data_IF_474771494866
#
_entry.id   IF_474771494866
#
_cell.length_a   1.000
_cell.length_b   1.000
_cell.length_c   1.000
_cell.angle_alpha   90.00
_cell.angle_beta   90.00
_cell.angle_gamma   90.00
#
_symmetry.space_group_name_H-M   'P 1'
#
loop_
_entity.id
_entity.type
_entity.pdbx_description
1 polymer ?
#
# COMPACT_ATOMS: atom_id res chain seq x y z
N UNK A 1 -6.81 -2.38 -5.69
CA UNK A 1 -6.37 -2.84 -6.37
C UNK A 1 -6.73 -4.25 -6.70
N UNK A 2 -6.18 -5.21 -7.49
CA UNK A 2 -6.13 -6.52 -7.59
C UNK A 2 -5.05 -7.18 -7.20
N UNK A 3 -5.11 -8.14 -6.60
CA UNK A 3 -3.52 -8.71 -6.65
C UNK A 3 -2.50 -8.67 -7.30
N UNK A 4 -2.65 -8.74 -8.52
CA UNK A 4 -2.15 -8.78 -9.91
C UNK A 4 -1.52 -7.36 -10.30
N UNK A 5 -2.01 -6.16 -9.95
CA UNK A 5 -1.87 -4.70 -10.18
C UNK A 5 -0.93 -5.04 -8.84
N UNK A 6 -0.97 -5.27 -7.17
CA UNK A 6 -0.52 -5.46 -6.28
C UNK A 6 0.99 -5.88 -6.22
N UNK A 7 1.26 -7.12 -7.08
CA UNK A 7 2.15 -7.76 -7.00
C UNK A 7 3.20 -7.36 -7.94
N UNK A 8 2.70 -6.19 -9.28
CA UNK A 8 3.27 -5.43 -9.97
C UNK A 8 4.21 -4.12 -9.30
N UNK A 9 4.09 -3.69 -8.06
CA UNK A 9 4.31 -2.45 -7.24
C UNK A 9 5.67 -3.29 -7.33
N UNK A 10 6.83 -2.28 -6.62
CA UNK A 10 8.10 -2.24 -6.94
C UNK A 10 8.46 -0.74 -5.83
N UNK A 11 9.29 -1.22 -4.83
CA UNK A 11 10.34 -0.11 -4.14
C UNK A 11 10.39 1.09 -4.64
N UNK A 12 9.36 2.00 -4.31
CA UNK A 12 9.70 3.68 -4.87
C UNK A 12 8.38 4.50 -5.38
N UNK A 13 7.38 2.67 -5.67
CA UNK A 13 6.20 3.26 -5.87
C UNK A 13 5.09 3.87 -5.25
N UNK A 14 4.50 4.81 -5.55
CA UNK A 14 2.92 5.79 -4.71
C UNK A 14 2.58 4.90 -4.58
N UNK A 15 1.25 4.91 -3.45
CA UNK A 15 -0.16 4.57 -3.37
C UNK A 15 -1.16 5.86 -2.36
N UNK A 16 -1.99 5.36 -2.32
CA UNK A 16 -3.03 6.13 -1.45
C UNK A 16 -3.62 4.53 -0.90
N UNK A 17 -4.30 5.03 0.22
CA UNK A 17 -5.10 4.48 0.95
C UNK A 17 -6.89 4.69 0.54
N UNK A 18 -7.70 3.71 -0.16
CA UNK A 18 -8.27 3.59 -0.51
C UNK A 18 -9.80 2.74 -0.23
N UNK A 19 -9.51 2.73 1.20
CA UNK A 19 -10.39 1.90 2.09
C UNK A 19 -11.33 3.02 2.34
N UNK A 20 -13.38 2.19 2.30
CA UNK A 20 -14.50 3.02 2.46
C UNK A 20 -14.63 3.15 4.37
N UNK A 21 -13.47 2.61 5.01
CA UNK A 21 -13.72 2.92 6.58
C UNK A 21 -14.07 4.10 6.50
N UNK A 22 -14.32 4.94 7.96
CA UNK A 22 -14.66 6.04 8.74
C UNK A 22 -13.03 6.32 9.35
N UNK A 23 -12.41 6.03 9.23
CA UNK A 23 -10.68 5.74 9.93
C UNK A 23 -10.26 6.04 9.04
N UNK A 24 -10.46 5.87 7.69
CA UNK A 24 -9.14 5.79 6.25
C UNK A 24 -8.96 7.75 5.94
N UNK A 25 -8.42 8.36 6.45
CA UNK A 25 -7.86 9.18 5.92
C UNK A 25 -7.01 8.86 4.14
N UNK A 26 -7.68 9.63 3.61
CA UNK A 26 -6.52 9.10 2.24
C UNK A 26 -5.08 9.36 2.60
N UNK A 27 -4.74 8.41 3.11
CA UNK A 27 -3.17 8.69 3.69
C UNK A 27 -1.66 8.35 2.19
N UNK A 28 -1.35 8.97 2.04
CA UNK A 28 -0.32 8.43 1.00
C UNK A 28 0.53 7.75 1.37
N UNK A 29 1.25 7.17 0.34
CA UNK A 29 2.55 6.00 1.32
C UNK A 29 3.17 5.52 0.00
N UNK A 30 4.57 5.37 0.39
CA UNK A 30 5.60 4.85 -0.68
C UNK A 30 5.59 3.26 -0.34
N UNK A 31 6.01 2.28 -1.24
CA UNK A 31 6.37 1.15 -1.01
C UNK A 31 8.01 1.18 -0.89
N UNK A 32 8.23 0.63 0.76
CA UNK A 32 9.68 0.73 1.14
C UNK A 32 10.62 -0.87 1.10
N UNK A 33 9.41 -1.74 0.97
CA UNK A 33 10.09 -3.13 0.69
C UNK A 33 8.94 -4.25 0.22
N UNK A 34 9.69 -4.84 -0.31
CA UNK A 34 8.83 -6.06 -1.56
C UNK A 34 9.04 -7.63 -0.76
N UNK A 35 8.38 -8.54 -0.06
CA UNK A 35 8.59 -9.85 0.20
C UNK A 35 8.44 -10.70 -1.52
N UNK A 36 8.24 -11.78 -1.24
CA UNK A 36 7.59 -12.83 -2.02
C UNK A 36 5.63 -12.16 -2.43
N UNK A 37 5.28 -12.58 -1.50
CA UNK A 37 4.04 -12.47 -1.25
C UNK A 37 3.65 -11.49 -0.69
N UNK A 38 4.46 -10.14 -0.08
CA UNK A 38 3.67 -8.97 0.48
C UNK A 38 4.49 -7.53 0.36
N UNK A 39 4.18 -6.22 0.60
CA UNK A 39 4.66 -4.96 0.83
C UNK A 39 4.84 -4.95 1.84
N UNK A 40 5.85 -4.02 1.64
CA UNK A 40 5.57 -2.67 3.72
C UNK A 40 5.80 -1.58 2.69
N UNK A 41 4.83 -0.61 3.77
CA UNK A 41 4.71 0.77 3.31
C UNK A 41 5.10 1.46 4.17
N UNK A 42 5.94 1.95 4.03
CA UNK A 42 5.96 3.79 4.76
C UNK A 42 4.79 4.56 4.11
N UNK A 43 3.77 5.06 5.40
CA UNK A 43 3.46 5.82 5.51
C UNK A 43 3.40 7.67 5.65
N UNK A 44 3.07 8.35 4.85
CA UNK A 44 3.78 9.31 5.10
C UNK A 44 3.26 10.56 6.26
N UNK A 45 2.21 9.99 7.02
CA UNK A 45 1.27 10.32 8.65
C UNK A 45 1.81 9.64 9.41
N UNK A 46 2.81 8.18 8.95
CA UNK A 46 2.79 7.16 10.38
C UNK A 46 4.71 7.08 10.36
N UNK A 47 5.01 6.84 11.85
CA UNK A 47 6.44 6.41 12.14
C UNK A 47 6.61 4.89 12.30
N UNK A 48 5.58 4.33 11.55
CA UNK A 48 5.64 2.82 11.51
C UNK A 48 5.24 2.14 10.24
N UNK A 49 6.33 1.13 9.60
CA UNK A 49 5.85 0.87 8.67
C UNK A 49 5.45 -0.70 8.39
N UNK A 50 4.05 -0.30 8.20
CA UNK A 50 3.58 -1.91 8.35
C UNK A 50 3.62 -3.31 6.84
N UNK A 51 3.69 -4.03 6.99
CA UNK A 51 3.22 -4.78 5.94
C UNK A 51 1.81 -5.63 5.78
N UNK A 52 1.57 -6.02 4.63
CA UNK A 52 0.36 -6.17 3.90
C UNK A 52 0.80 -7.06 3.03
N UNK A 53 0.07 -8.31 3.11
CA UNK A 53 -0.59 -9.66 2.52
C UNK A 53 -1.18 -8.67 0.55
N UNK A 54 -0.34 -9.71 -0.40
CA UNK A 54 -0.57 -9.00 -1.70
C UNK A 54 -2.18 -9.57 -1.77
N UNK A 55 -2.81 -10.67 -1.38
CA UNK A 55 -4.34 -10.97 -1.71
C UNK A 55 -4.98 -10.04 -0.72
N UNK A 56 -4.49 -8.91 0.17
CA UNK A 56 -5.16 -8.00 1.30
C UNK A 56 -5.06 -6.61 0.75
N UNK A 57 -4.68 -6.40 -0.43
CA UNK A 57 -4.17 -5.18 -0.91
C UNK A 57 -5.24 -4.81 -1.92
N UNK A 58 -6.78 -4.99 -1.78
CA UNK A 58 -7.74 -4.37 -2.43
C UNK A 58 -7.89 -2.83 -1.69
N UNK A 59 -7.44 -2.45 -0.52
CA UNK A 59 -7.73 -1.00 -0.04
C UNK A 59 -6.65 0.37 -1.09
N UNK A 60 -5.77 -0.43 -2.07
CA UNK A 60 -4.57 0.09 -2.26
C UNK A 60 -5.19 0.58 -3.39
N UNK A 61 -4.79 2.29 -3.71
CA UNK A 61 -4.68 2.58 -5.69
C UNK A 61 -2.87 3.43 -5.87
N UNK A 62 -2.48 3.03 -6.96
CA UNK A 62 -1.61 3.63 -6.98
C UNK A 62 -2.20 5.13 -7.18
N UNK A 63 -1.10 6.27 -7.09
CA UNK A 63 -0.74 7.34 -7.28
C UNK A 63 -0.42 7.88 -8.71
N UNK A 64 -1.05 9.01 -9.35
CA UNK A 64 -0.84 8.82 -10.63
C UNK A 64 0.50 10.54 -10.28
#
# INVERSE_FOLDING_TARGET
>A
MTRREAADLTVGDRIVWDSPSPRARLAAGTIVGRGSTSLTIGWDDADYYPVYDLDDCAFLTRAS
#
